data_IF_715685103682
#
_entry.id   IF_715685103682
#
_cell.length_a   1.000
_cell.length_b   1.000
_cell.length_c   1.000
_cell.angle_alpha   90.00
_cell.angle_beta   90.00
_cell.angle_gamma   90.00
#
_symmetry.space_group_name_H-M   'P 1'
#
loop_
_entity.id
_entity.type
_entity.pdbx_description
1 polymer ?
#
# COMPACT_ATOMS: atom_id res chain seq x y z
N UNK A 1 -9.97 18.53 4.76
CA UNK A 1 -11.28 18.59 4.56
C UNK A 1 -11.55 16.94 4.57
N UNK A 2 -12.75 16.24 4.73
CA UNK A 2 -12.84 14.70 5.12
C UNK A 2 -13.18 14.43 3.65
N UNK A 3 -12.66 13.17 3.67
CA UNK A 3 -12.76 12.15 2.56
C UNK A 3 -14.24 12.00 2.01
N UNK A 4 -14.16 12.69 0.32
CA UNK A 4 -15.98 12.28 -0.34
C UNK A 4 -15.64 10.91 -0.24
N UNK A 5 -17.55 11.00 -0.28
CA UNK A 5 -18.19 9.97 -0.07
C UNK A 5 -18.22 9.08 -1.21
N UNK A 6 -18.00 9.53 -2.78
CA UNK A 6 -17.81 9.10 -3.73
C UNK A 6 -16.29 8.34 -3.93
N UNK A 7 -14.95 8.90 -2.99
CA UNK A 7 -14.07 8.69 -3.11
C UNK A 7 -13.94 6.74 -2.17
N UNK A 8 -14.52 6.72 -1.14
CA UNK A 8 -14.59 6.16 -0.66
C UNK A 8 -15.62 4.86 -0.91
N UNK A 9 -17.23 4.94 -1.37
CA UNK A 9 -17.53 3.98 -2.62
C UNK A 9 -16.98 3.52 -3.80
N UNK A 10 -16.20 4.25 -4.50
CA UNK A 10 -15.18 3.78 -5.21
C UNK A 10 -14.25 3.04 -4.42
N UNK A 11 -13.34 3.26 -4.05
CA UNK A 11 -12.45 2.64 -2.97
C UNK A 11 -12.81 0.91 -2.82
N UNK A 12 -13.94 0.82 -2.35
CA UNK A 12 -14.41 -0.21 -2.03
C UNK A 12 -15.54 -1.06 -2.89
N UNK A 13 -15.92 -0.30 -3.69
CA UNK A 13 -16.43 -0.95 -4.56
C UNK A 13 -15.07 -1.66 -5.74
N UNK A 14 -14.05 -0.72 -5.87
CA UNK A 14 -12.52 -1.17 -6.62
C UNK A 14 -12.09 -2.35 -6.04
N UNK A 15 -11.62 -2.28 -4.69
CA UNK A 15 -11.28 -3.34 -3.69
C UNK A 15 -11.57 -3.87 -2.61
N UNK A 16 -12.64 -5.07 -3.39
CA UNK A 16 -13.90 -5.90 -2.76
C UNK A 16 -13.28 -6.15 -1.50
N UNK A 17 -11.75 -6.22 -1.04
CA UNK A 17 -11.67 -7.12 -0.01
C UNK A 17 -11.60 -6.11 1.00
N UNK A 18 -11.46 -4.86 0.61
CA UNK A 18 -11.11 -3.82 1.68
C UNK A 18 -12.76 -3.60 2.03
N UNK A 19 -12.46 -2.95 3.68
CA UNK A 19 -13.59 -2.27 4.32
C UNK A 19 -13.65 -0.94 4.89
N UNK A 20 -14.21 -0.04 5.02
CA UNK A 20 -14.37 0.98 5.61
C UNK A 20 -15.18 0.97 6.82
N UNK A 21 -14.53 1.73 7.01
CA UNK A 21 -14.74 2.49 8.95
C UNK A 21 -14.20 3.86 9.02
N UNK A 22 -15.34 4.54 9.94
CA UNK A 22 -14.98 5.94 10.68
C UNK A 22 -15.08 6.05 11.86
N UNK A 23 -13.54 6.33 12.26
CA UNK A 23 -13.44 6.57 13.82
C UNK A 23 -12.95 8.25 14.38
N UNK A 24 -13.63 8.40 14.85
CA UNK A 24 -13.96 10.10 14.89
C UNK A 24 -13.42 11.37 13.70
N UNK A 25 -12.08 11.56 14.09
CA UNK A 25 -11.65 12.03 12.68
C UNK A 25 -10.51 11.68 11.91
N UNK A 26 -10.92 10.07 11.91
CA UNK A 26 -9.82 9.63 10.90
C UNK A 26 -10.58 8.69 10.22
N UNK A 27 -10.73 8.61 8.65
CA UNK A 27 -10.92 7.53 8.18
C UNK A 27 -10.23 6.76 7.60
N UNK A 28 -10.84 4.86 7.83
CA UNK A 28 -9.63 3.78 7.80
C UNK A 28 -10.65 2.93 6.89
N UNK A 29 -9.69 2.74 6.15
CA UNK A 29 -10.02 1.83 4.57
C UNK A 29 -9.51 0.04 5.51
N UNK A 30 -9.55 -1.06 5.81
CA UNK A 30 -8.62 -2.31 6.35
C UNK A 30 -9.54 -3.36 5.57
N UNK A 31 -8.53 -4.40 5.10
CA UNK A 31 -8.57 -5.55 4.79
C UNK A 31 -8.02 -5.91 4.22
N UNK A 32 -8.42 -6.76 2.95
CA UNK A 32 -7.92 -7.96 2.19
C UNK A 32 -7.14 -6.98 0.93
N UNK A 33 -5.91 -6.50 0.46
CA UNK A 33 -5.81 -5.87 -0.66
C UNK A 33 -5.08 -6.72 -1.41
N UNK A 34 -5.74 -7.60 -3.18
CA UNK A 34 -5.16 -8.45 -4.04
C UNK A 34 -4.47 -7.36 -5.00
N UNK A 35 -2.88 -7.88 -5.19
CA UNK A 35 -2.09 -7.54 -5.90
C UNK A 35 -2.32 -8.59 -6.96
N UNK A 36 -2.65 -8.33 -8.50
CA UNK A 36 -2.94 -9.16 -9.64
C UNK A 36 -2.73 -7.74 -10.53
N UNK A 37 -0.38 -8.30 -10.25
CA UNK A 37 -0.07 -7.03 -11.92
C UNK A 37 0.79 -7.80 -11.95
N UNK A 38 1.20 -7.82 -13.67
CA UNK A 38 2.32 -8.58 -14.49
C UNK A 38 3.11 -6.84 -14.88
N UNK A 39 4.49 -7.23 -14.73
CA UNK A 39 5.43 -6.43 -15.25
C UNK A 39 6.93 -7.15 -15.66
N UNK A 40 7.01 -6.55 -16.94
CA UNK A 40 8.51 -7.00 -17.56
C UNK A 40 8.15 -8.73 -17.23
N UNK A 41 7.59 -9.54 -17.79
CA UNK A 41 6.77 -11.21 -17.16
C UNK A 41 6.17 -11.73 -16.41
N UNK A 42 7.05 -10.84 -15.07
CA UNK A 42 7.05 -10.94 -13.57
C UNK A 42 5.09 -11.20 -13.71
N UNK A 43 4.39 -12.59 -13.24
CA UNK A 43 3.39 -12.39 -12.39
C UNK A 43 2.89 -12.18 -10.52
N UNK A 44 2.69 -10.95 -10.39
CA UNK A 44 2.39 -11.04 -8.67
C UNK A 44 1.33 -11.10 -8.71
N UNK A 45 0.43 -12.35 -7.70
CA UNK A 45 -0.36 -12.90 -7.61
C UNK A 45 -0.80 -13.28 -6.02
N UNK A 46 -0.46 -11.82 -5.30
CA UNK A 46 -0.67 -12.17 -3.41
C UNK A 46 -1.87 -11.52 -3.39
N UNK A 47 -2.06 -11.29 -1.72
CA UNK A 47 -2.68 -11.08 -1.00
C UNK A 47 -2.27 -10.45 0.33
N UNK A 48 -2.93 -8.85 0.20
CA UNK A 48 -2.21 -8.53 1.35
C UNK A 48 -3.34 -7.94 2.83
N UNK A 49 -2.94 -8.21 3.72
CA UNK A 49 -4.00 -7.56 4.82
C UNK A 49 -3.00 -5.87 5.13
N UNK A 50 -4.02 -5.37 4.86
CA UNK A 50 -3.84 -3.90 5.09
C UNK A 50 -4.59 -2.60 5.75
N UNK A 51 -4.12 -2.41 6.44
CA UNK A 51 -4.83 -0.58 6.79
C UNK A 51 -4.40 0.90 6.18
N UNK A 52 -5.27 1.74 5.48
CA UNK A 52 -4.87 2.74 5.18
C UNK A 52 -5.85 3.44 5.82
N UNK A 53 -5.28 4.64 6.83
CA UNK A 53 -5.85 5.69 7.54
C UNK A 53 -5.50 7.20 7.27
N UNK A 54 -6.25 8.15 6.69
CA UNK A 54 -6.58 8.86 6.02
C UNK A 54 -7.19 10.10 7.41
N UNK A 55 -6.45 11.12 7.69
CA UNK A 55 -7.02 12.18 8.79
C UNK A 55 -7.21 13.27 8.13
N UNK A 56 -8.25 13.73 8.89
CA UNK A 56 -9.50 14.66 8.46
C UNK A 56 -9.50 16.16 7.04
N UNK A 57 -7.72 16.19 7.85
CA UNK A 57 -6.88 17.46 7.04
C UNK A 57 -6.69 17.23 6.00
N UNK A 58 -6.50 16.11 5.34
CA UNK A 58 -6.52 15.54 3.98
C UNK A 58 -7.33 16.59 3.02
N UNK A 59 -6.22 16.91 1.86
CA UNK A 59 -5.03 15.92 1.79
C UNK A 59 -3.83 17.16 1.93
N UNK A 60 -4.31 17.62 3.22
CA UNK A 60 -3.17 18.45 3.42
C UNK A 60 -1.67 17.55 4.60
N UNK A 61 -2.85 16.37 4.83
CA UNK A 61 -1.65 15.26 5.52
C UNK A 61 -1.85 14.55 4.67
N UNK A 62 -0.94 12.98 4.36
CA UNK A 62 -0.92 12.57 3.42
C UNK A 62 -1.07 10.80 4.40
N UNK A 63 -2.24 10.49 3.62
CA UNK A 63 -2.67 9.22 4.22
C UNK A 63 -1.25 7.91 4.31
N UNK A 64 -1.81 7.22 5.93
CA UNK A 64 -0.71 6.33 5.83
C UNK A 64 -1.14 5.13 5.82
N UNK A 65 -0.41 4.10 5.80
CA UNK A 65 -0.91 2.39 5.69
C UNK A 65 0.12 1.71 6.08
N UNK A 66 -0.35 0.75 6.48
CA UNK A 66 0.31 -0.45 7.55
C UNK A 66 -0.38 -2.04 6.67
N UNK A 67 0.69 -2.83 6.34
CA UNK A 67 0.79 -4.12 5.72
C UNK A 67 0.51 -5.23 7.20
N UNK A 68 -0.46 -5.74 7.43
CA UNK A 68 -0.84 -6.71 8.84
C UNK A 68 -1.14 -7.38 9.08
N UNK A 69 -0.45 -8.37 7.85
CA UNK A 69 -0.64 -9.64 7.56
C UNK A 69 0.86 -10.41 8.13
N UNK A 70 2.37 -9.75 8.00
CA UNK A 70 3.35 -9.72 8.33
C UNK A 70 4.47 -9.96 7.29
N UNK A 71 3.84 -10.15 6.46
CA UNK A 71 4.36 -10.58 5.07
C UNK A 71 5.40 -9.76 4.45
N UNK A 72 5.81 -8.23 4.93
CA UNK A 72 6.81 -7.52 5.27
C UNK A 72 7.92 -7.81 6.04
N UNK A 73 8.60 -8.06 5.88
CA UNK A 73 10.05 -8.40 6.88
C UNK A 73 10.29 -7.49 6.86
N UNK A 74 11.06 -7.17 8.69
CA UNK A 74 11.55 -5.73 9.28
C UNK A 74 12.91 -5.29 8.65
N UNK A 75 13.65 -6.32 7.85
CA UNK A 75 14.58 -6.09 7.28
C UNK A 75 14.42 -5.10 6.11
N UNK A 76 13.30 -5.28 5.34
CA UNK A 76 13.48 -4.48 4.61
C UNK A 76 13.13 -2.64 4.52
N UNK A 77 13.68 -1.93 3.99
CA UNK A 77 14.41 -0.84 4.53
C UNK A 77 13.24 0.60 3.95
N UNK A 78 12.02 0.27 3.25
CA UNK A 78 11.19 1.02 2.85
C UNK A 78 9.50 0.63 4.01
N UNK A 79 10.32 0.41 5.54
CA UNK A 79 9.46 0.11 6.69
C UNK A 79 9.88 0.84 8.00
N UNK A 80 9.21 1.97 8.05
CA UNK A 80 9.53 2.27 9.33
C UNK A 80 8.99 1.59 10.70
N UNK A 81 9.96 2.27 12.19
CA UNK A 81 9.56 1.67 13.23
C UNK A 81 8.67 1.13 13.91
N UNK A 82 7.27 2.22 13.30
CA UNK A 82 6.07 1.88 13.58
C UNK A 82 5.20 1.31 12.48
N UNK A 83 5.94 0.49 11.62
CA UNK A 83 5.41 -0.33 10.68
C UNK A 83 4.63 0.62 9.61
N UNK A 84 4.68 1.39 9.68
CA UNK A 84 4.28 2.57 8.36
C UNK A 84 4.96 2.09 7.33
N UNK A 85 4.25 2.09 6.21
CA UNK A 85 5.13 1.57 4.36
C UNK A 85 5.45 3.16 3.96
N UNK A 86 7.09 3.64 3.83
CA UNK A 86 7.67 4.53 2.90
C UNK A 86 7.30 4.44 1.75
N UNK A 87 6.42 5.03 0.95
CA UNK A 87 5.97 4.94 -0.58
C UNK A 87 6.62 5.38 -1.44
N UNK A 88 6.84 6.93 -1.07
CA UNK A 88 7.56 8.45 -2.17
C UNK A 88 8.12 8.69 -1.10
N UNK A 89 8.68 10.08 -1.40
CA UNK A 89 8.67 11.34 -1.24
C UNK A 89 7.69 11.90 -0.43
N UNK A 90 7.48 12.93 0.59
CA UNK A 90 6.11 13.64 0.91
C UNK A 90 5.84 14.70 -0.53
N UNK A 91 6.75 15.06 -1.21
CA UNK A 91 6.19 16.26 -2.07
C UNK A 91 5.90 15.38 -3.17
N UNK A 92 6.46 14.00 -3.90
CA UNK A 92 5.90 13.34 -5.12
C UNK A 92 4.22 12.65 -4.39
N UNK A 93 3.84 12.34 -3.51
CA UNK A 93 2.64 12.36 -2.59
C UNK A 93 1.64 13.36 -2.98
N UNK A 94 2.21 14.31 -1.87
CA UNK A 94 1.40 15.49 -2.24
C UNK A 94 0.44 15.93 -3.46
N UNK A 95 1.69 16.29 -4.94
CA UNK A 95 1.10 16.28 -6.03
C UNK A 95 0.70 15.35 -6.39
N UNK A 96 0.40 13.90 -5.78
CA UNK A 96 -0.54 13.11 -6.83
C UNK A 96 -1.29 13.18 -6.16
N UNK A 97 -1.50 13.27 -4.64
CA UNK A 97 -3.20 13.49 -4.22
C UNK A 97 -3.91 14.66 -4.98
N UNK A 98 -3.19 15.68 -5.22
CA UNK A 98 -3.98 16.95 -5.79
C UNK A 98 -4.21 16.71 -7.09
N UNK A 99 -3.91 15.84 -8.04
CA UNK A 99 -4.00 15.51 -9.31
C UNK A 99 -4.93 14.52 -9.83
N UNK A 100 -4.77 13.40 -8.69
CA UNK A 100 -5.25 12.14 -8.98
C UNK A 100 -6.13 11.66 -8.26
N UNK A 101 -5.74 12.25 -6.68
CA UNK A 101 -6.90 11.68 -5.68
C UNK A 101 -6.54 10.47 -4.88
N UNK A 102 -7.04 10.10 -3.91
CA UNK A 102 -6.73 8.93 -3.07
C UNK A 102 -7.02 7.90 -4.07
N UNK A 103 -7.67 7.35 -5.29
CA UNK A 103 -7.39 6.45 -5.90
C UNK A 103 -6.37 6.19 -6.46
N UNK A 104 -5.73 7.82 -7.49
CA UNK A 104 -4.45 7.75 -8.04
C UNK A 104 -3.39 6.78 -7.05
N UNK A 105 -3.01 7.75 -5.42
CA UNK A 105 -2.43 7.39 -4.75
C UNK A 105 -2.09 6.00 -4.36
N UNK A 106 -2.94 5.06 -3.84
CA UNK A 106 -3.46 4.06 -3.89
C UNK A 106 -2.28 3.46 -5.01
N UNK A 107 -2.99 3.17 -6.63
CA UNK A 107 -2.71 3.10 -7.79
C UNK A 107 -1.44 3.27 -8.40
N UNK A 108 -0.72 4.84 -8.00
CA UNK A 108 0.11 4.91 -7.87
C UNK A 108 1.77 4.81 -6.99
N UNK A 109 1.35 4.49 -5.72
CA UNK A 109 2.16 4.25 -4.48
C UNK A 109 1.99 2.99 -4.14
N UNK A 110 1.19 2.50 -3.55
CA UNK A 110 0.69 1.84 -2.73
C UNK A 110 0.54 0.38 -3.16
N UNK A 111 0.09 -0.04 -4.62
CA UNK A 111 0.22 -1.21 -5.13
C UNK A 111 1.69 -1.43 -5.56
N UNK A 112 2.54 -0.57 -6.45
CA UNK A 112 3.66 -0.43 -6.86
C UNK A 112 4.54 -0.61 -5.86
N UNK A 113 4.45 -0.60 -4.25
CA UNK A 113 5.08 -0.90 -3.32
C UNK A 113 5.29 -2.30 -2.77
N UNK A 114 4.24 -3.06 -2.87
CA UNK A 114 3.56 -4.32 -2.48
C UNK A 114 4.17 -5.10 -3.66
N UNK A 115 4.27 -4.55 -5.23
CA UNK A 115 4.92 -5.24 -6.20
C UNK A 115 6.19 -5.07 -6.48
N UNK A 116 7.56 -4.32 -5.97
CA UNK A 116 8.84 -4.02 -5.36
C UNK A 116 9.50 -5.26 -4.38
N UNK A 117 8.31 -5.12 -3.09
CA UNK A 117 8.54 -6.00 -2.04
C UNK A 117 8.32 -7.12 -2.09
N UNK A 118 7.41 -7.73 -3.16
CA UNK A 118 7.53 -8.93 -4.19
C UNK A 118 8.57 -9.49 -4.78
N UNK A 119 9.12 -8.51 -5.67
CA UNK A 119 10.38 -8.91 -6.63
C UNK A 119 11.67 -9.01 -5.69
N UNK A 120 11.81 -7.83 -4.64
CA UNK A 120 12.86 -8.32 -4.15
C UNK A 120 13.10 -9.42 -3.11
N UNK A 121 11.99 -9.69 -2.46
CA UNK A 121 11.80 -11.23 -1.71
C UNK A 121 12.07 -12.12 -2.70
N UNK A 122 11.78 -12.28 -4.17
CA UNK A 122 11.98 -13.56 -4.72
C UNK A 122 13.51 -13.64 -5.33
N UNK A 123 14.26 -12.72 -6.01
CA UNK A 123 15.42 -12.25 -5.99
C UNK A 123 15.97 -12.84 -4.67
N UNK A 124 15.81 -12.13 -3.54
CA UNK A 124 16.57 -12.86 -2.26
C UNK A 124 16.38 -14.35 -2.18
N UNK A 125 15.30 -14.93 -2.26
CA UNK A 125 15.03 -16.85 -2.17
C UNK A 125 15.89 -17.26 -3.26
N UNK A 126 15.78 -16.36 -4.08
CA UNK A 126 16.39 -16.93 -5.18
C UNK A 126 18.51 -16.72 -5.26
N UNK A 127 18.48 -15.91 -4.47
CA UNK A 127 20.24 -15.65 -3.94
C UNK A 127 20.13 -16.76 -2.95
N UNK A 128 19.79 -16.78 -1.90
CA UNK A 128 19.85 -17.21 -0.38
C UNK A 128 19.86 -19.27 -1.04
N UNK A 129 19.07 -19.44 -2.33
CA UNK A 129 18.88 -20.88 -2.63
C UNK A 129 19.95 -21.25 -3.21
N UNK A 130 20.96 -20.08 -3.85
CA UNK A 130 22.31 -20.58 -4.76
C UNK A 130 23.17 -20.58 -3.12
N UNK A 131 23.22 -20.35 -2.05
CA UNK A 131 24.29 -20.57 -1.04
C UNK A 131 24.00 -21.88 -0.57
N UNK A 132 23.14 -22.89 -0.65
CA UNK A 132 22.65 -23.87 0.34
C UNK A 132 22.79 -25.13 -0.54
N UNK A 133 23.60 -24.89 -2.16
CA UNK A 133 24.04 -26.07 -2.88
C UNK A 133 25.64 -25.53 -3.25
N UNK A 134 26.05 -25.49 -2.55
CA UNK A 134 27.67 -25.30 -2.34
C UNK A 134 28.47 -26.21 -1.00
#
# INVERSE_FOLDING_TARGET
MALDIKDINYIISTYKGLKYKKNEDIDIFYGTLSINHIYNDVHINEVFEITIQIDNDYPESIPSIIETSGKIRTSYPHCFVNKRLCLATELEQRICLEEKGISGWIEDFVIPYFFHMNIIKDIQYIHLGKEVMD
#
